data_IF_261004918462
#
_entry.id   IF_261004918462
#
_cell.length_a   1.000
_cell.length_b   1.000
_cell.length_c   1.000
_cell.angle_alpha   90.00
_cell.angle_beta   90.00
_cell.angle_gamma   90.00
#
_symmetry.space_group_name_H-M   'P 1'
#
loop_
_entity.id
_entity.type
_entity.pdbx_description
1 polymer ?
#
# COMPACT_ATOMS: atom_id res chain seq x y z
N UNK A 1 12.75 -0.17 13.48
CA UNK A 1 12.62 1.07 12.21
C UNK A 1 12.18 0.35 11.14
N UNK A 2 11.92 0.80 10.14
CA UNK A 2 11.45 0.28 8.73
C UNK A 2 12.59 -0.08 7.90
N UNK A 3 13.28 -0.95 6.95
CA UNK A 3 13.89 -1.37 6.51
C UNK A 3 13.68 -0.68 5.24
N UNK A 4 14.24 -0.39 4.58
CA UNK A 4 14.49 0.01 2.99
C UNK A 4 15.67 0.94 2.27
N UNK A 5 15.62 0.63 1.30
CA UNK A 5 16.50 0.37 0.03
C UNK A 5 16.32 1.55 -1.06
N UNK A 6 17.47 2.05 -1.87
CA UNK A 6 16.78 2.92 -3.11
C UNK A 6 17.52 2.42 -4.24
N UNK A 7 17.06 2.77 -5.24
CA UNK A 7 17.40 1.90 -6.98
C UNK A 7 16.79 2.58 -7.90
N UNK A 8 16.61 2.62 -9.03
CA UNK A 8 16.09 3.39 -10.04
C UNK A 8 15.55 2.29 -10.62
N UNK A 9 13.92 2.81 -11.34
CA UNK A 9 13.24 2.17 -11.93
C UNK A 9 13.54 1.12 -12.78
N UNK A 10 13.80 -0.17 -13.30
CA UNK A 10 14.34 -0.77 -14.60
C UNK A 10 13.67 -0.41 -15.35
N UNK A 11 12.86 0.01 -15.98
CA UNK A 11 11.29 0.63 -16.94
C UNK A 11 11.76 2.24 -17.28
N UNK A 12 12.34 2.59 -16.58
CA UNK A 12 12.40 4.35 -17.11
C UNK A 12 13.69 5.15 -16.05
N UNK A 13 14.09 4.21 -15.34
CA UNK A 13 15.54 5.28 -14.58
C UNK A 13 15.13 6.01 -13.61
N UNK A 14 13.45 6.06 -13.29
CA UNK A 14 13.22 7.25 -11.84
C UNK A 14 13.50 6.61 -10.51
N UNK A 15 13.66 7.18 -9.87
CA UNK A 15 14.25 6.89 -8.55
C UNK A 15 13.41 6.33 -7.51
N UNK A 16 13.25 5.46 -7.19
CA UNK A 16 12.85 4.68 -6.19
C UNK A 16 13.05 4.30 -4.75
N UNK A 17 12.13 4.09 -3.86
CA UNK A 17 12.20 3.74 -2.48
C UNK A 17 11.76 2.81 -1.99
N UNK A 18 12.20 1.84 -2.11
CA UNK A 18 11.78 -0.08 -1.78
C UNK A 18 11.57 0.40 -0.03
N UNK A 19 10.26 0.52 0.53
CA UNK A 19 10.09 0.08 1.81
C UNK A 19 9.44 -1.12 3.14
N UNK A 20 9.39 -1.36 3.60
CA UNK A 20 9.43 -2.60 4.86
C UNK A 20 10.23 -3.76 3.45
N UNK A 21 11.56 -3.73 3.13
CA UNK A 21 12.24 -4.46 2.56
C UNK A 21 12.36 -6.05 3.33
N UNK A 22 12.23 -6.87 2.54
CA UNK A 22 12.12 -8.57 3.02
C UNK A 22 10.58 -8.94 3.09
N UNK A 23 9.80 -7.65 3.21
CA UNK A 23 8.19 -7.71 3.31
C UNK A 23 7.36 -7.45 2.44
N UNK A 24 8.19 -6.53 1.50
CA UNK A 24 7.67 -6.47 0.38
C UNK A 24 7.41 -7.24 -0.55
N UNK A 25 6.37 -7.29 -1.50
CA UNK A 25 6.40 -8.52 -2.43
C UNK A 25 6.32 -7.50 -3.73
N UNK A 26 6.04 -6.66 -3.74
CA UNK A 26 5.99 -5.68 -5.12
C UNK A 26 6.48 -3.99 -5.04
N UNK A 27 6.61 -3.46 -5.91
CA UNK A 27 6.75 -1.57 -5.70
C UNK A 27 6.09 -1.25 -7.51
N UNK A 28 5.29 -0.23 -6.85
CA UNK A 28 4.81 0.92 -7.95
C UNK A 28 5.63 1.51 -8.44
N UNK A 29 6.17 2.31 -9.51
CA UNK A 29 6.69 3.26 -10.17
C UNK A 29 5.91 4.32 -9.76
N UNK A 30 6.03 5.58 -8.87
CA UNK A 30 4.95 6.68 -9.70
C UNK A 30 5.65 7.80 -10.74
N UNK A 31 6.26 7.11 -11.23
CA UNK A 31 6.69 7.84 -12.42
C UNK A 31 6.49 7.29 -13.83
N UNK A 32 6.36 6.29 -14.15
CA UNK A 32 5.42 5.23 -15.30
C UNK A 32 4.58 5.03 -14.75
N UNK A 33 4.31 3.69 -14.26
CA UNK A 33 3.56 3.07 -13.45
C UNK A 33 3.87 1.52 -13.55
N UNK A 34 5.58 1.57 -14.14
CA UNK A 34 6.00 0.03 -13.90
C UNK A 34 5.63 -0.34 -12.30
N UNK A 35 5.05 -2.14 -12.31
CA UNK A 35 5.20 -2.56 -10.95
C UNK A 35 6.55 -3.55 -11.21
N UNK A 36 7.14 -3.39 -10.09
CA UNK A 36 8.77 -4.14 -10.09
C UNK A 36 8.54 -5.42 -8.93
N UNK A 37 8.97 -6.14 -8.87
CA UNK A 37 9.40 -7.52 -8.18
C UNK A 37 10.29 -6.88 -7.03
N UNK A 38 9.86 -7.13 -5.98
CA UNK A 38 10.27 -6.37 -4.81
C UNK A 38 11.51 -7.52 -4.22
N UNK A 39 11.08 -8.80 -4.45
CA UNK A 39 11.81 -9.90 -3.90
C UNK A 39 13.05 -10.32 -5.29
N UNK A 40 12.62 -10.13 -6.08
CA UNK A 40 14.12 -9.87 -7.03
C UNK A 40 15.05 -9.11 -7.05
N UNK A 41 16.38 -9.39 -6.63
CA UNK A 41 17.52 -8.20 -6.41
C UNK A 41 17.45 -7.58 -7.86
N UNK A 42 17.28 -7.81 -9.26
CA UNK A 42 17.13 -7.55 -10.47
C UNK A 42 15.70 -6.60 -10.60
N UNK A 43 15.04 -6.68 -9.83
CA UNK A 43 13.84 -5.57 -9.84
C UNK A 43 13.05 -6.30 -11.17
N UNK A 44 12.95 -6.98 -11.94
CA UNK A 44 11.99 -7.59 -12.52
C UNK A 44 10.40 -6.49 -12.96
N UNK A 45 10.48 -5.95 -14.25
CA UNK A 45 9.05 -5.59 -14.25
C UNK A 45 7.96 -6.54 -14.42
N UNK A 46 7.11 -6.58 -13.69
CA UNK A 46 6.02 -7.48 -13.48
C UNK A 46 5.02 -7.21 -14.48
N UNK A 47 4.49 -6.04 -14.14
CA UNK A 47 3.04 -5.22 -14.98
C UNK A 47 3.58 -3.83 -15.49
N UNK A 48 2.98 -3.35 -16.15
CA UNK A 48 2.67 -1.69 -16.78
C UNK A 48 1.65 -1.11 -16.60
N UNK A 49 1.37 -0.38 -16.18
CA UNK A 49 -0.14 0.71 -15.44
C UNK A 49 0.20 1.90 -16.32
N UNK A 50 -0.50 2.22 -17.90
CA UNK A 50 -0.64 3.52 -18.27
C UNK A 50 -2.01 4.30 -17.76
N UNK A 51 -2.44 3.98 -16.73
CA UNK A 51 -3.42 4.68 -16.07
C UNK A 51 -2.84 6.16 -15.59
N UNK A 52 -3.26 7.05 -15.40
CA UNK A 52 -3.79 8.50 -15.31
C UNK A 52 -2.68 8.10 -13.30
N UNK A 53 -1.87 8.24 -12.79
CA UNK A 53 -1.35 8.32 -11.35
C UNK A 53 -2.99 9.14 -10.89
N UNK A 54 -3.21 8.83 -9.55
CA UNK A 54 -4.26 9.29 -9.43
C UNK A 54 -3.79 10.64 -8.25
N UNK A 55 -4.63 11.49 -7.82
CA UNK A 55 -3.86 12.76 -6.71
C UNK A 55 -3.39 12.17 -5.73
N UNK A 56 -2.23 13.19 -4.96
CA UNK A 56 -1.02 12.76 -4.13
C UNK A 56 -2.07 12.21 -2.79
N UNK A 57 -1.67 11.12 -2.20
CA UNK A 57 -1.87 10.71 -1.07
C UNK A 57 -2.17 11.70 -0.12
N UNK A 58 -3.14 11.87 0.87
CA UNK A 58 -3.41 12.68 1.95
C UNK A 58 -2.61 12.68 2.95
N UNK A 59 -2.05 11.27 3.11
CA UNK A 59 -0.74 10.99 3.77
C UNK A 59 0.29 10.55 2.99
N UNK A 60 1.23 11.56 3.07
CA UNK A 60 2.55 10.69 2.20
C UNK A 60 2.91 9.62 2.13
N UNK A 61 3.04 8.75 1.46
CA UNK A 61 4.43 7.47 1.58
C UNK A 61 5.54 7.94 1.97
N UNK A 62 6.00 6.92 3.16
CA UNK A 62 7.20 7.45 4.54
C UNK A 62 6.50 7.95 5.27
N UNK A 63 5.35 8.51 5.58
CA UNK A 63 5.44 9.26 6.64
C UNK A 63 4.88 8.13 7.72
N UNK A 64 5.35 8.63 8.90
CA UNK A 64 5.16 7.56 10.05
C UNK A 64 4.64 8.48 11.37
N UNK A 65 3.91 7.74 12.12
CA UNK A 65 3.47 7.92 13.33
C UNK A 65 2.61 6.76 14.53
N UNK A 66 2.09 7.50 15.42
CA UNK A 66 1.82 6.11 16.11
C UNK A 66 -0.18 6.10 16.15
N UNK A 67 -0.62 5.06 15.87
CA UNK A 67 -2.28 4.85 16.14
C UNK A 67 -2.41 3.41 16.83
N UNK A 68 -3.70 3.51 17.92
CA UNK A 68 -3.69 2.69 18.81
C UNK A 68 -2.34 2.17 19.22
N UNK A 69 -1.34 2.58 19.77
CA UNK A 69 -0.32 2.34 20.40
C UNK A 69 1.06 1.89 19.42
N UNK A 70 0.73 1.54 18.44
CA UNK A 70 1.61 0.90 17.56
C UNK A 70 2.11 1.90 16.59
N UNK A 71 3.72 2.19 16.60
CA UNK A 71 4.64 2.86 15.80
C UNK A 71 4.32 2.39 14.21
N UNK A 72 3.89 3.03 13.18
CA UNK A 72 3.23 2.57 11.76
C UNK A 72 4.18 3.89 10.72
N UNK A 73 4.60 2.86 9.58
CA UNK A 73 4.66 3.84 8.65
C UNK A 73 3.79 3.54 7.41
N UNK A 74 3.81 4.79 6.49
CA UNK A 74 2.87 4.51 5.29
C UNK A 74 3.82 3.87 4.28
N UNK A 75 3.31 2.41 3.75
CA UNK A 75 4.19 2.16 2.55
C UNK A 75 3.57 1.86 1.69
N UNK A 76 2.30 2.32 1.08
CA UNK A 76 1.48 2.31 0.28
C UNK A 76 0.17 2.67 0.28
N UNK A 77 -0.23 3.31 -0.89
CA UNK A 77 -1.90 3.54 -0.91
C UNK A 77 -2.47 3.11 -2.23
N UNK A 78 -3.44 2.93 -2.18
CA UNK A 78 -4.20 2.60 -3.03
C UNK A 78 -5.72 3.19 -3.23
N UNK A 79 -5.86 3.46 -4.37
CA UNK A 79 -7.40 4.15 -4.57
C UNK A 79 -8.35 3.29 -5.04
N UNK A 80 -9.88 3.18 -4.58
CA UNK A 80 -10.70 2.19 -4.63
C UNK A 80 -11.80 3.08 -5.21
N UNK A 81 -12.49 2.69 -6.24
CA UNK A 81 -13.66 3.12 -6.30
C UNK A 81 -14.81 2.09 -7.30
N UNK A 82 -16.55 1.81 -6.77
CA UNK A 82 -17.23 1.28 -7.29
C UNK A 82 -18.41 1.98 -7.65
N UNK A 83 -19.06 1.77 -8.89
CA UNK A 83 -20.70 2.53 -9.54
C UNK A 83 -21.83 1.34 -8.65
N UNK A 84 -22.63 2.32 -8.56
CA UNK A 84 -23.70 2.22 -7.45
C UNK A 84 -24.97 2.77 -8.33
N UNK A 85 -25.37 2.23 -8.86
CA UNK A 85 -26.64 3.08 -9.20
C UNK A 85 -26.29 4.34 -9.62
N UNK A 86 -25.64 4.66 -10.55
CA UNK A 86 -24.94 5.72 -11.44
C UNK A 86 -23.84 6.28 -11.17
N UNK A 87 -24.18 6.28 -9.70
CA UNK A 87 -23.14 7.25 -8.45
C UNK A 87 -22.01 6.77 -8.17
N UNK A 88 -20.79 7.08 -8.51
CA UNK A 88 -19.11 6.46 -8.46
C UNK A 88 -19.02 6.97 -6.55
N UNK A 89 -18.43 6.04 -5.97
CA UNK A 89 -18.31 5.62 -4.59
C UNK A 89 -16.45 5.64 -4.59
N UNK A 90 -15.91 6.77 -3.93
CA UNK A 90 -14.27 5.97 -3.78
C UNK A 90 -13.86 5.97 -2.76
N UNK A 91 -12.55 5.26 -2.26
CA UNK A 91 -12.29 5.67 -0.88
C UNK A 91 -10.92 5.44 -1.08
N UNK A 92 -9.62 5.63 -0.52
CA UNK A 92 -8.50 5.86 0.00
C UNK A 92 -7.97 4.68 0.86
N UNK A 93 -7.21 3.82 0.28
CA UNK A 93 -6.52 2.54 1.50
C UNK A 93 -5.45 2.56 1.71
N UNK A 94 -4.83 3.03 2.78
CA UNK A 94 -3.13 3.07 3.23
C UNK A 94 -3.11 1.66 3.74
N UNK A 95 -1.80 1.52 2.85
CA UNK A 95 -1.07 -0.13 3.82
C UNK A 95 0.21 0.55 4.83
N UNK A 96 -0.16 0.16 6.08
CA UNK A 96 0.81 0.42 7.37
C UNK A 96 1.51 -0.60 7.49
N UNK A 97 2.91 -0.24 7.99
CA UNK A 97 4.17 -1.14 7.97
C UNK A 97 4.53 -0.90 9.38
N UNK A 98 4.35 -2.07 9.84
CA UNK A 98 5.10 -2.15 11.50
C UNK A 98 6.17 -3.55 11.51
N UNK A 99 7.21 -3.27 11.77
CA UNK A 99 8.32 -4.49 11.98
C UNK A 99 7.73 -5.97 12.30
N UNK A 100 7.43 -5.81 13.51
CA UNK A 100 7.41 -6.08 14.87
C UNK A 100 5.50 -7.11 14.84
N UNK A 101 4.65 -6.22 14.24
CA UNK A 101 3.50 -6.43 13.89
C UNK A 101 2.62 -6.59 12.75
N UNK A 102 3.19 -6.48 11.80
CA UNK A 102 3.08 -6.63 10.20
C UNK A 102 2.22 -5.12 9.49
N UNK A 103 0.93 -6.20 8.87
CA UNK A 103 0.42 -4.66 7.81
C UNK A 103 -0.19 -4.26 8.99
N UNK A 104 -0.61 -3.09 8.65
CA UNK A 104 -2.23 -2.25 9.00
C UNK A 104 -3.15 -2.05 7.79
N UNK A 105 -4.51 -1.76 7.54
CA UNK A 105 -4.89 -0.95 6.39
C UNK A 105 -5.63 0.02 6.87
N UNK A 106 -5.35 1.70 6.91
CA UNK A 106 -5.66 2.41 7.12
C UNK A 106 -6.88 2.99 6.05
N UNK A 107 -8.43 3.22 6.56
CA UNK A 107 -9.17 3.68 4.98
C UNK A 107 -10.03 4.44 5.20
N UNK A 108 -9.75 5.54 4.20
CA UNK A 108 -10.49 7.01 4.28
C UNK A 108 -11.58 6.68 3.32
N UNK A 109 -12.89 7.61 3.97
CA UNK A 109 -14.46 7.41 2.50
C UNK A 109 -14.94 8.77 3.39
N UNK A 110 -14.52 9.77 2.71
CA UNK A 110 -15.25 10.80 3.36
C UNK A 110 -15.32 11.83 4.50
N UNK A 111 -14.17 11.96 4.70
CA UNK A 111 -13.51 11.94 5.80
C UNK A 111 -13.68 11.16 7.26
N UNK A 112 -14.57 9.81 7.01
CA UNK A 112 -14.31 8.77 8.19
C UNK A 112 -12.96 8.07 7.90
N UNK A 113 -12.39 7.51 9.17
CA UNK A 113 -11.30 6.76 9.31
C UNK A 113 -11.49 5.58 9.95
N UNK A 114 -10.98 4.24 9.29
CA UNK A 114 -11.02 3.27 9.36
C UNK A 114 -9.86 2.80 9.48
N UNK A 115 -9.61 1.86 10.46
CA UNK A 115 -8.08 0.71 11.07
C UNK A 115 -8.46 -0.69 11.04
N UNK A 116 -8.13 -1.27 9.99
CA UNK A 116 -8.57 -2.62 10.05
C UNK A 116 -7.31 -3.63 9.79
N UNK A 117 -6.97 -4.85 10.37
CA UNK A 117 -6.21 -5.75 10.37
C UNK A 117 -6.36 -6.79 9.46
N UNK A 118 -5.56 -7.51 8.55
CA UNK A 118 -6.04 -8.55 7.56
C UNK A 118 -5.56 -9.58 8.98
N UNK A 119 -6.93 -10.42 8.27
CA UNK A 119 -6.27 -11.77 9.22
C UNK A 119 -5.92 -12.94 8.62
N UNK A 120 -4.82 -13.84 9.02
CA UNK A 120 -3.81 -14.68 8.27
C UNK A 120 -4.71 -16.01 8.62
N UNK A 121 -6.05 -16.10 8.76
CA UNK A 121 -6.41 -17.48 8.49
C UNK A 121 -7.86 -17.23 7.98
N UNK A 122 -8.61 -17.85 7.32
CA UNK A 122 -9.72 -18.00 7.19
C UNK A 122 -10.60 -17.63 8.19
N UNK A 123 -11.73 -17.09 7.93
CA UNK A 123 -12.91 -17.14 8.61
C UNK A 123 -13.20 -18.34 9.20
N UNK A 124 -13.45 -18.08 10.66
CA UNK A 124 -14.45 -19.72 10.80
C UNK A 124 -15.88 -19.25 11.12
N UNK A 125 -16.72 -19.90 10.33
CA UNK A 125 -18.32 -19.93 10.46
C UNK A 125 -18.44 -19.60 12.18
N UNK A 126 -19.21 -19.10 12.74
CA UNK A 126 -19.36 -19.00 13.78
C UNK A 126 -20.43 -19.70 14.15
N UNK A 127 -20.35 -20.58 14.81
CA UNK A 127 -21.29 -21.41 15.20
C UNK A 127 -22.20 -20.75 16.04
N UNK A 128 -23.36 -20.04 15.20
CA UNK A 128 -24.54 -19.00 15.70
C UNK A 128 -25.62 -20.68 16.86
N UNK A 129 -25.59 -19.57 17.70
CA UNK A 129 -26.50 -20.52 18.50
C UNK A 129 -27.65 -19.34 18.47
#
# INVERSE_FOLDING_TARGET
MVVSSRFDCTACGGPLTLRAEGASESLACPHCGAVLDARDPRHQVLAQYRAKLGPPPKIPIGARGTLRGEQLEVVGKQSRAVRYSGVIYSWDEYLLWNPYKGYRWLVESNGHWLLLKTLTTAPKEGSGG
#
